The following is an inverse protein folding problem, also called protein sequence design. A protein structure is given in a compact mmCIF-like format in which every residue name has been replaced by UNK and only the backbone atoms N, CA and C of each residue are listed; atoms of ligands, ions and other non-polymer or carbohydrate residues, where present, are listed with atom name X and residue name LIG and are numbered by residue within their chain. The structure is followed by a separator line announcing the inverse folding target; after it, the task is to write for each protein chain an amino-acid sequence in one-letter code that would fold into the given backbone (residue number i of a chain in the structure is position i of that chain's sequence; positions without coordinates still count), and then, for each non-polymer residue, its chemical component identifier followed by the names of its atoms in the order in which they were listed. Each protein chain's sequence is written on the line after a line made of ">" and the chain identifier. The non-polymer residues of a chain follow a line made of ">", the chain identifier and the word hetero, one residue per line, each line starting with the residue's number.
data_IF_776366986783
#
_entry.id   IF_776366986783
#
_cell.length_a   1.000
_cell.length_b   1.000
_cell.length_c   1.000
_cell.angle_alpha   90.00
_cell.angle_beta   90.00
_cell.angle_gamma   90.00
#
_symmetry.space_group_name_H-M   'P 1'
#
loop_
_entity.id
_entity.type
_entity.pdbx_description
1 polymer ?
#
# COMPACT_ATOMS: atom_id res chain seq x y z
N UNK A 1 -21.06 -40.75 57.81
CA UNK A 1 -21.17 -38.67 57.33
C UNK A 1 -20.07 -38.39 57.62
N UNK A 2 -19.38 -38.16 56.29
CA UNK A 2 -17.97 -36.79 56.61
C UNK A 2 -18.29 -36.25 54.73
N UNK A 3 -18.81 -34.95 54.94
CA UNK A 3 -18.65 -34.16 54.34
C UNK A 3 -17.89 -33.80 53.19
N UNK A 4 -17.90 -33.96 51.91
CA UNK A 4 -16.99 -33.19 51.44
C UNK A 4 -17.13 -31.31 50.76
N UNK A 5 -16.00 -31.05 50.57
CA UNK A 5 -16.01 -29.68 49.97
C UNK A 5 -14.89 -29.40 48.99
N UNK A 6 -14.77 -29.43 47.70
CA UNK A 6 -14.39 -29.06 46.68
C UNK A 6 -14.47 -27.72 46.18
N UNK A 7 -13.70 -26.69 46.51
CA UNK A 7 -13.61 -25.39 46.35
C UNK A 7 -12.78 -25.51 44.45
N UNK A 8 -13.61 -24.69 43.75
CA UNK A 8 -12.97 -24.56 42.60
C UNK A 8 -13.02 -23.07 41.93
N UNK A 9 -11.58 -22.28 42.52
CA UNK A 9 -11.84 -20.89 41.58
C UNK A 9 -11.11 -20.81 40.74
N UNK A 10 -12.48 -20.15 40.22
CA UNK A 10 -12.16 -19.56 38.62
C UNK A 10 -11.82 -18.38 38.30
N UNK A 11 -10.25 -18.20 37.78
CA UNK A 11 -9.65 -17.39 37.51
C UNK A 11 -9.81 -16.61 36.26
N UNK A 12 -11.17 -16.11 36.30
CA UNK A 12 -11.10 -15.01 34.83
C UNK A 12 -10.19 -13.63 34.22
N UNK A 13 -9.10 -14.87 33.28
CA UNK A 13 -8.77 -13.60 32.34
C UNK A 13 -9.23 -13.44 31.74
N UNK A 14 -9.09 -11.91 31.69
CA UNK A 14 -10.09 -11.13 31.01
C UNK A 14 -8.29 -10.69 29.59
N UNK A 15 -8.43 -11.34 28.80
CA UNK A 15 -7.67 -10.79 27.61
C UNK A 15 -7.97 -9.87 27.16
N UNK A 16 -7.79 -8.93 27.57
CA UNK A 16 -7.63 -7.28 26.40
C UNK A 16 -7.12 -7.95 24.95
N UNK A 17 -7.98 -8.03 24.21
CA UNK A 17 -7.50 -8.36 22.59
C UNK A 17 -7.51 -6.98 22.34
N UNK A 18 -6.58 -6.22 22.23
CA UNK A 18 -6.06 -5.10 21.35
C UNK A 18 -6.31 -5.31 20.02
N UNK A 19 -7.14 -5.12 19.54
CA UNK A 19 -7.34 -5.05 18.06
C UNK A 19 -6.26 -3.86 17.70
N UNK A 20 -5.47 -4.21 17.36
CA UNK A 20 -4.08 -3.12 16.79
C UNK A 20 -4.81 -3.60 15.30
N UNK A 21 -5.51 -2.28 14.57
CA UNK A 21 -5.94 -1.72 13.54
C UNK A 21 -4.19 -2.61 12.51
N UNK A 22 -4.90 -3.26 12.06
CA UNK A 22 -3.11 -3.72 11.26
C UNK A 22 -2.99 -2.33 9.85
N UNK A 23 -2.63 -1.62 10.17
CA UNK A 23 -2.05 -0.31 9.16
C UNK A 23 -1.36 -1.35 8.13
N UNK A 24 -2.71 -1.91 7.72
CA UNK A 24 -2.06 -2.80 6.03
C UNK A 24 -0.93 -1.43 5.24
N UNK A 25 0.24 -2.24 5.44
CA UNK A 25 0.77 -1.00 4.79
C UNK A 25 1.27 -2.16 2.96
N UNK A 26 0.72 -1.57 1.78
CA UNK A 26 1.16 -2.05 1.00
C UNK A 26 2.66 -2.39 -0.02
N UNK A 27 2.55 -2.81 -0.59
CA UNK A 27 3.55 -2.79 -1.16
C UNK A 27 3.67 -3.24 -2.86
N UNK A 28 4.83 -2.87 -3.27
CA UNK A 28 4.88 -2.94 -4.88
C UNK A 28 6.70 -3.40 -5.26
N UNK A 29 7.34 -4.54 -5.52
CA UNK A 29 8.69 -4.36 -5.81
C UNK A 29 8.79 -4.18 -7.42
N UNK A 30 9.95 -3.51 -8.24
CA UNK A 30 10.70 -4.29 -9.00
C UNK A 30 10.62 -5.43 -9.59
N UNK A 31 10.30 -5.59 -10.94
CA UNK A 31 11.04 -7.19 -11.56
C UNK A 31 12.35 -7.59 -10.74
N UNK A 32 13.30 -7.06 -11.02
CA UNK A 32 14.59 -7.24 -10.30
C UNK A 32 14.36 -7.13 -8.55
N UNK A 33 13.43 -6.57 -8.22
CA UNK A 33 12.88 -7.13 -6.72
C UNK A 33 14.30 -5.35 -5.98
N UNK A 34 14.69 -5.07 -6.79
CA UNK A 34 15.60 -3.54 -6.13
C UNK A 34 15.33 -2.76 -5.04
N UNK A 35 14.05 -2.09 -6.20
CA UNK A 35 13.19 -1.34 -5.51
C UNK A 35 11.99 -1.84 -5.15
N UNK A 36 11.74 -1.12 -4.03
CA UNK A 36 10.19 -1.45 -2.83
C UNK A 36 9.91 -0.30 -2.54
N UNK A 37 8.56 -0.34 -3.67
CA UNK A 37 7.53 0.95 -2.83
C UNK A 37 6.80 0.69 -1.91
N UNK A 38 6.56 1.27 -1.17
CA UNK A 38 5.18 1.17 -0.08
C UNK A 38 4.58 2.45 0.08
N UNK A 39 3.30 1.71 0.29
CA UNK A 39 1.68 2.80 0.66
C UNK A 39 1.36 2.34 1.99
N UNK A 40 1.10 3.49 3.07
CA UNK A 40 0.53 3.37 4.45
C UNK A 40 -0.68 4.02 4.07
N UNK A 41 -2.06 3.46 4.43
CA UNK A 41 -3.40 4.20 4.78
C UNK A 41 -3.58 4.73 5.93
N UNK A 42 -4.53 5.42 5.97
CA UNK A 42 -5.05 5.30 7.57
C UNK A 42 -5.47 7.53 7.39
N UNK A 43 -5.03 8.08 8.81
CA UNK A 43 -4.86 9.69 8.74
C UNK A 43 -3.96 10.30 7.54
N UNK A 44 -3.66 9.76 7.08
CA UNK A 44 -2.90 10.53 5.97
C UNK A 44 -2.41 9.24 4.94
N UNK A 45 -2.80 9.47 3.67
CA UNK A 45 -2.00 8.72 2.85
C UNK A 45 -0.77 8.72 3.03
N UNK A 46 0.36 8.13 2.72
CA UNK A 46 2.11 8.41 2.61
C UNK A 46 2.78 7.18 1.82
N UNK A 47 3.88 7.32 1.03
CA UNK A 47 4.51 6.28 0.57
C UNK A 47 6.10 6.35 0.81
N UNK A 48 6.70 5.09 0.85
CA UNK A 48 8.31 5.45 0.62
C UNK A 48 8.91 4.37 0.35
N UNK A 49 9.81 4.48 -0.36
CA UNK A 49 10.83 3.79 -1.30
C UNK A 49 11.90 3.58 -0.93
N UNK A 50 12.52 2.13 -0.94
CA UNK A 50 13.92 1.60 -0.34
C UNK A 50 14.68 1.08 -2.14
N UNK A 51 15.53 1.39 -2.18
CA UNK A 51 16.66 0.46 -3.09
C UNK A 51 17.36 -0.24 -2.53
N UNK A 52 17.74 -1.55 -2.73
CA UNK A 52 18.16 -2.48 -1.65
C UNK A 52 18.36 -2.65 -0.56
N UNK A 53 17.03 -2.04 0.20
CA UNK A 53 16.93 -2.34 1.46
C UNK A 53 17.53 -0.68 2.22
N UNK A 54 18.29 0.22 1.41
CA UNK A 54 18.07 1.31 1.63
C UNK A 54 17.33 2.12 1.43
N UNK A 55 16.67 3.01 2.44
CA UNK A 55 15.47 4.28 2.13
C UNK A 55 15.91 5.63 1.50
N UNK A 56 15.52 5.15 -0.04
CA UNK A 56 15.95 6.60 -0.44
C UNK A 56 14.61 7.59 -0.89
N UNK A 57 13.38 7.72 -0.15
CA UNK A 57 12.32 8.24 0.36
C UNK A 57 11.68 7.74 1.05
N UNK A 58 11.84 8.29 2.63
CA UNK A 58 11.17 8.52 3.51
C UNK A 58 9.76 8.65 3.81
N UNK A 59 9.06 8.46 4.41
CA UNK A 59 7.36 8.34 4.16
C UNK A 59 6.60 9.88 4.34
N UNK A 60 6.32 9.53 2.78
CA UNK A 60 5.93 11.07 2.25
C UNK A 60 4.43 11.01 2.17
N UNK A 61 3.60 12.03 2.17
CA UNK A 61 2.21 12.10 2.04
C UNK A 61 1.73 12.72 0.29
N UNK A 62 1.17 12.15 0.59
CA UNK A 62 -0.03 11.93 -0.97
C UNK A 62 -1.56 12.45 -0.79
N UNK A 63 -1.66 13.44 -1.23
CA UNK A 63 -3.23 14.18 -1.10
C UNK A 63 -3.19 14.64 -2.64
N UNK A 64 -4.89 15.66 -2.65
CA UNK A 64 -5.09 15.89 -3.52
C UNK A 64 -6.31 17.04 -2.89
N UNK A 65 -6.09 17.84 -2.98
CA UNK A 65 -7.35 18.66 -2.62
C UNK A 65 -8.24 19.34 -3.82
N UNK A 66 -9.56 18.85 -3.95
CA UNK A 66 -10.23 19.10 -5.48
C UNK A 66 -11.23 20.86 -4.86
N UNK A 67 -11.20 21.27 -5.93
CA UNK A 67 -12.04 23.02 -5.92
C UNK A 67 -13.33 22.97 -5.02
N UNK A 68 -14.09 21.88 -4.88
CA UNK A 68 -15.33 21.39 -3.49
C UNK A 68 -14.42 21.76 -2.08
N UNK A 69 -13.20 21.62 -1.92
CA UNK A 69 -12.69 21.38 -0.32
C UNK A 69 -12.35 20.11 -0.09
N UNK A 70 -12.66 18.88 -0.69
CA UNK A 70 -12.65 17.67 -0.92
C UNK A 70 -10.81 17.47 -0.70
N UNK A 71 -10.63 16.68 0.37
CA UNK A 71 -9.19 16.25 0.37
C UNK A 71 -8.82 14.36 0.18
N UNK A 72 -8.61 14.18 -1.35
CA UNK A 72 -8.71 12.43 -1.31
C UNK A 72 -7.16 12.42 -0.70
N UNK A 73 -6.68 11.43 0.06
CA UNK A 73 -5.74 10.98 0.75
C UNK A 73 -5.83 11.20 2.07
N UNK A 74 -7.07 11.99 2.64
CA UNK A 74 -7.32 12.14 4.10
C UNK A 74 -7.85 10.52 4.71
N UNK A 75 -7.96 9.87 5.64
CA UNK A 75 -8.94 9.49 6.38
C UNK A 75 -8.85 7.69 4.96
N UNK A 76 -7.60 7.63 4.43
CA UNK A 76 -8.11 6.81 3.20
C UNK A 76 -8.24 5.34 3.45
N UNK A 77 -9.27 4.69 3.25
CA UNK A 77 -9.88 3.56 3.33
C UNK A 77 -9.63 2.73 2.31
N UNK A 78 -8.93 1.75 2.41
CA UNK A 78 -8.66 0.83 1.10
C UNK A 78 -10.37 -0.04 0.40
N UNK A 79 -10.69 0.04 -0.63
CA UNK A 79 -11.90 -0.72 -0.76
C UNK A 79 -11.48 -2.09 -1.27
N UNK A 80 -10.37 -2.10 -1.81
CA UNK A 80 -9.67 -3.51 -3.05
C UNK A 80 -8.50 -3.12 -3.53
N UNK A 81 -7.78 -4.40 -3.64
CA UNK A 81 -6.44 -4.19 -4.25
C UNK A 81 -6.08 -5.32 -5.23
N UNK A 82 -5.41 -4.33 -6.21
CA UNK A 82 -5.27 -5.42 -7.45
C UNK A 82 -3.00 -5.38 -7.69
N UNK A 83 -3.15 -6.31 -7.77
CA UNK A 83 -1.65 -6.27 -8.16
C UNK A 83 -1.45 -7.16 -9.65
N UNK A 84 -0.59 -6.55 -10.96
CA UNK A 84 -0.33 -6.98 -12.15
C UNK A 84 1.25 -7.02 -12.52
N UNK A 85 1.89 -7.93 -12.92
CA UNK A 85 3.01 -7.64 -13.55
C UNK A 85 3.32 -7.73 -15.07
N UNK A 86 3.53 -6.64 -15.79
CA UNK A 86 3.70 -6.19 -17.09
C UNK A 86 5.13 -6.37 -17.25
N UNK A 87 5.00 -6.87 -18.60
CA UNK A 87 6.32 -6.79 -19.49
C UNK A 87 5.86 -6.54 -21.17
N UNK A 88 5.78 -5.34 -21.40
CA UNK A 88 5.49 -5.22 -22.80
C UNK A 88 6.64 -4.29 -23.79
N UNK A 89 5.99 -3.75 -24.90
CA UNK A 89 7.19 -3.08 -25.32
C UNK A 89 6.05 -1.79 -26.46
N UNK A 90 6.39 -0.47 -25.83
CA UNK A 90 6.04 0.74 -26.84
C UNK A 90 6.68 0.90 -27.62
N UNK A 91 6.06 1.01 -28.77
CA UNK A 91 7.07 1.42 -30.14
C UNK A 91 6.30 2.70 -30.35
N UNK A 92 7.88 3.35 -30.13
CA UNK A 92 8.88 4.84 -30.56
C UNK A 92 8.99 5.61 -31.80
N UNK A 93 7.88 5.48 -32.88
CA UNK A 93 8.38 6.27 -33.92
C UNK A 93 9.12 7.68 -34.34
N UNK A 94 9.13 8.00 -33.24
CA UNK A 94 9.84 9.50 -33.26
C UNK A 94 10.73 9.77 -32.12
N UNK A 95 11.36 9.06 -31.89
CA UNK A 95 11.99 9.08 -30.75
C UNK A 95 13.43 8.75 -30.88
N UNK A 96 14.64 8.82 -29.80
CA UNK A 96 16.30 7.69 -30.10
C UNK A 96 16.38 6.79 -29.93
N UNK A 97 14.90 6.04 -29.51
CA UNK A 97 14.79 4.30 -30.35
C UNK A 97 13.76 4.37 -30.69
N UNK A 98 13.88 3.03 -31.27
CA UNK A 98 12.15 2.67 -32.18
C UNK A 98 11.49 2.14 -31.23
N UNK A 99 12.27 1.33 -30.10
CA UNK A 99 10.73 0.59 -28.91
C UNK A 99 12.30 1.09 -27.66
N UNK A 100 10.67 0.86 -26.49
CA UNK A 100 10.84 1.33 -24.95
C UNK A 100 10.01 -0.19 -24.57
N UNK A 101 11.32 -0.84 -23.91
CA UNK A 101 10.36 -1.75 -22.95
C UNK A 101 9.37 -0.83 -21.94
N UNK A 102 8.50 -1.36 -21.88
CA UNK A 102 7.41 -1.32 -20.48
C UNK A 102 7.44 -2.24 -19.29
N UNK A 103 8.28 -2.91 -18.90
CA UNK A 103 8.20 -3.69 -17.74
C UNK A 103 8.25 -3.22 -16.49
N UNK A 104 7.09 -3.84 -15.75
CA UNK A 104 6.90 -3.25 -14.26
C UNK A 104 6.22 -4.01 -13.44
N UNK A 105 6.07 -4.25 -12.02
CA UNK A 105 5.02 -4.41 -11.34
C UNK A 105 4.14 -3.45 -10.74
N UNK A 106 2.57 -3.39 -10.99
CA UNK A 106 1.68 -2.36 -10.39
C UNK A 106 0.86 -2.85 -9.61
N UNK A 107 1.19 -1.65 -8.44
CA UNK A 107 -0.33 -2.01 -7.50
C UNK A 107 -1.39 -1.12 -7.76
N UNK A 108 -2.60 -1.60 -7.83
CA UNK A 108 -4.18 -0.35 -8.17
C UNK A 108 -4.45 -0.80 -6.76
N UNK A 109 -4.78 0.73 -6.09
CA UNK A 109 -5.83 0.64 -4.88
C UNK A 109 -6.87 1.59 -5.16
N UNK A 110 -7.85 0.88 -4.65
CA UNK A 110 -8.86 1.39 -4.93
C UNK A 110 -9.75 1.51 -3.51
N UNK A 111 -9.73 3.26 -3.40
CA UNK A 111 -10.18 3.77 -2.30
C UNK A 111 -11.95 4.42 -2.13
N UNK A 112 -11.83 3.94 -0.61
CA UNK A 112 -13.54 4.86 -0.50
C UNK A 112 -13.54 6.19 -0.96
N UNK A 113 -14.64 6.64 -1.89
CA UNK A 113 -14.50 7.91 -1.85
C UNK A 113 -14.87 7.84 -3.59
N UNK A 114 -15.31 6.60 -4.43
CA UNK A 114 -14.56 6.66 -5.99
C UNK A 114 -13.43 7.21 -6.56
N UNK A 115 -12.62 7.15 -5.76
CA UNK A 115 -10.79 6.81 -6.25
C UNK A 115 -10.04 6.58 -6.24
N UNK A 116 -8.80 6.18 -6.41
CA UNK A 116 -7.86 5.35 -6.48
C UNK A 116 -6.35 5.97 -6.57
N UNK A 117 -5.55 4.94 -6.01
CA UNK A 117 -4.07 5.25 -6.60
C UNK A 117 -3.27 3.79 -7.08
N UNK A 118 -2.81 4.52 -8.59
CA UNK A 118 -1.79 2.93 -9.25
C UNK A 118 -0.43 3.68 -9.03
N UNK A 119 0.43 2.43 -8.58
CA UNK A 119 1.86 2.29 -8.57
C UNK A 119 2.81 1.72 -9.22
N UNK A 120 3.84 2.23 -9.98
CA UNK A 120 4.23 0.87 -10.73
C UNK A 120 5.58 1.32 -9.71
N UNK A 121 6.35 -0.09 -10.29
CA UNK A 121 7.91 -0.20 -9.15
C UNK A 121 8.30 -0.90 -11.01
N UNK A 122 9.40 0.33 -11.60
CA UNK A 122 10.62 -0.34 -12.57
C UNK A 122 11.71 -0.62 -11.95
N UNK A 123 12.56 -1.20 -12.47
CA UNK A 123 13.55 -1.52 -12.10
C UNK A 123 14.63 -0.15 -11.74
N UNK A 124 14.54 0.51 -12.93
CA UNK A 124 15.13 1.87 -12.40
C UNK A 124 14.27 3.27 -12.42
N UNK A 125 13.36 2.92 -11.36
CA UNK A 125 12.12 4.25 -10.86
C UNK A 125 10.82 3.61 -10.51
N UNK A 126 10.22 4.68 -9.93
CA UNK A 126 9.00 4.07 -9.67
C UNK A 126 7.93 5.47 -9.81
N UNK A 127 6.89 5.06 -10.27
CA UNK A 127 5.60 6.00 -10.18
C UNK A 127 4.61 5.84 -10.31
N UNK A 128 3.85 6.95 -9.78
CA UNK A 128 2.14 6.81 -8.64
C UNK A 128 1.51 8.01 -9.11
N UNK A 129 -0.25 7.72 -9.66
CA UNK A 129 -1.12 8.90 -10.11
C UNK A 129 -2.11 8.29 -9.30
N UNK A 130 -3.13 9.43 -9.55
CA UNK A 130 -4.27 9.39 -8.65
C UNK A 130 -4.72 8.87 -9.75
N UNK A 131 -6.36 8.33 -9.78
CA UNK A 131 -7.49 7.82 -10.41
C UNK A 131 -8.88 8.42 -10.06
N UNK A 132 -9.57 8.14 -10.70
CA UNK A 132 -11.25 7.92 -10.60
C UNK A 132 -12.02 7.17 -11.50
#
# INVERSE_FOLDING_TARGET
>A
MTTKYFTISALLFVSSASWAQRNAGFHVKSPDGQLDLTVQTGATLTWAVQHAGTPILTPSALSLTLAGGEVLGHNAVVTSVKTEAVNTVIAAPVYKKREVADQYNQLTLNLKGDYGLVLRAYNDGVAYRFFT
#
